data_IF_800758702321
#
_entry.id   IF_800758702321
#
_cell.length_a   1.000
_cell.length_b   1.000
_cell.length_c   1.000
_cell.angle_alpha   90.00
_cell.angle_beta   90.00
_cell.angle_gamma   90.00
#
_symmetry.space_group_name_H-M   'P 1'
#
loop_
_entity.id
_entity.type
_entity.pdbx_description
1 polymer ?
#
# COMPACT_ATOMS: atom_id res chain seq x y z
N UNK A 1 -0.21 -0.67 -8.22
CA UNK A 1 1.27 -0.06 -8.21
C UNK A 1 0.80 1.02 -8.77
N UNK A 2 0.23 1.37 -10.06
CA UNK A 2 0.07 2.83 -10.87
C UNK A 2 -0.19 4.18 -10.08
N UNK A 3 -1.05 4.66 -8.72
CA UNK A 3 -0.63 5.23 -7.23
C UNK A 3 0.16 5.76 -7.29
N UNK A 4 1.34 4.46 -6.77
CA UNK A 4 2.37 4.68 -6.48
C UNK A 4 4.18 5.30 -7.09
N UNK A 5 3.55 4.44 -8.06
CA UNK A 5 4.31 5.53 -9.45
C UNK A 5 3.90 7.14 -9.94
N UNK A 6 2.88 7.03 -9.97
CA UNK A 6 2.62 8.49 -10.68
C UNK A 6 2.59 9.48 -8.98
N UNK A 7 3.11 9.49 -8.20
CA UNK A 7 2.68 9.56 -6.77
C UNK A 7 4.35 10.16 -6.84
N UNK A 8 5.35 9.41 -7.03
CA UNK A 8 6.64 9.46 -7.32
C UNK A 8 7.41 9.90 -8.11
N UNK A 9 6.72 9.91 -9.61
CA UNK A 9 7.23 10.75 -10.71
C UNK A 9 7.21 11.93 -10.31
N UNK A 10 5.57 12.02 -9.94
CA UNK A 10 5.10 13.97 -9.51
C UNK A 10 6.16 14.32 -8.40
N UNK A 11 6.91 13.58 -7.42
CA UNK A 11 7.39 13.90 -6.27
C UNK A 11 9.12 14.15 -6.70
N UNK A 12 9.20 13.71 -7.50
CA UNK A 12 10.82 13.41 -8.60
C UNK A 12 11.08 14.91 -9.51
N UNK A 13 9.27 15.53 -9.81
CA UNK A 13 9.28 16.99 -10.29
C UNK A 13 9.25 17.86 -9.43
N UNK A 14 8.58 17.70 -8.25
CA UNK A 14 8.11 19.09 -7.31
C UNK A 14 9.53 19.27 -6.37
N UNK A 15 10.49 17.72 -6.72
CA UNK A 15 11.59 18.42 -5.66
C UNK A 15 11.55 18.06 -4.09
N UNK A 16 10.29 17.44 -3.53
CA UNK A 16 10.00 17.99 -2.31
C UNK A 16 10.36 16.59 -1.23
N UNK A 17 10.64 16.88 -0.25
CA UNK A 17 10.94 15.24 0.68
C UNK A 17 9.98 14.73 1.06
N UNK A 18 10.36 13.39 0.87
CA UNK A 18 9.07 12.50 0.83
C UNK A 18 9.10 12.11 2.82
N UNK A 19 10.25 12.58 3.17
CA UNK A 19 10.32 12.53 4.69
C UNK A 19 12.05 13.35 4.52
N UNK A 20 12.15 13.67 5.78
CA UNK A 20 13.28 14.86 5.97
C UNK A 20 14.31 13.88 5.78
N UNK A 21 15.11 14.81 4.89
CA UNK A 21 16.24 14.63 4.03
C UNK A 21 16.18 12.99 2.98
N UNK A 22 15.20 12.75 2.75
CA UNK A 22 14.38 11.57 1.49
C UNK A 22 14.01 12.52 0.56
N UNK A 23 14.79 12.84 -0.46
CA UNK A 23 14.30 13.48 -1.69
C UNK A 23 14.43 12.28 -3.07
N UNK A 24 13.02 12.03 -3.42
CA UNK A 24 13.10 11.32 -5.23
C UNK A 24 13.53 12.31 -5.65
N UNK A 25 14.75 11.66 -6.41
CA UNK A 25 15.14 12.42 -7.75
C UNK A 25 15.39 11.31 -9.37
N UNK A 26 15.29 12.14 -10.22
CA UNK A 26 14.98 11.60 -11.51
C UNK A 26 16.01 10.05 -11.35
N UNK A 27 17.36 10.61 -11.46
CA UNK A 27 18.29 9.73 -11.58
C UNK A 27 18.32 8.27 -10.03
N UNK A 28 17.83 8.74 -9.21
CA UNK A 28 17.18 7.91 -8.31
C UNK A 28 16.48 6.65 -8.91
N UNK A 29 15.48 7.48 -9.30
CA UNK A 29 14.42 7.19 -9.86
C UNK A 29 14.61 5.95 -10.61
N UNK A 30 15.51 6.22 -11.73
CA UNK A 30 15.94 4.78 -12.65
C UNK A 30 17.06 3.58 -12.14
N UNK A 31 17.55 4.00 -11.02
CA UNK A 31 18.56 3.15 -10.37
C UNK A 31 17.72 1.81 -10.00
N UNK A 32 18.21 0.52 -10.22
CA UNK A 32 17.77 -0.68 -10.02
C UNK A 32 17.41 -1.06 -8.24
N UNK A 33 17.97 -0.36 -7.08
CA UNK A 33 17.61 -0.10 -5.99
C UNK A 33 16.50 0.64 -5.60
N UNK A 34 15.85 1.41 -6.36
CA UNK A 34 15.36 2.41 -6.33
C UNK A 34 14.09 1.94 -5.74
N UNK A 35 13.26 2.47 -4.25
CA UNK A 35 12.21 2.26 -3.71
C UNK A 35 11.30 1.21 -4.51
N UNK A 36 10.99 2.31 -5.54
CA UNK A 36 10.09 2.36 -6.35
C UNK A 36 10.24 1.31 -7.48
N UNK A 37 11.29 0.73 -7.74
CA UNK A 37 11.92 0.11 -8.82
C UNK A 37 11.69 -1.44 -8.39
N UNK A 38 12.31 -1.91 -6.90
CA UNK A 38 12.10 -2.76 -6.41
C UNK A 38 10.38 -3.41 -5.93
N UNK A 39 9.17 -2.30 -5.67
CA UNK A 39 7.96 -2.25 -5.33
C UNK A 39 7.47 -3.01 -6.66
N UNK A 40 7.98 -2.15 -8.28
CA UNK A 40 7.60 -2.77 -9.46
C UNK A 40 7.41 -4.10 -9.87
N UNK A 41 9.30 -4.35 -9.48
CA UNK A 41 9.42 -5.72 -9.98
C UNK A 41 9.04 -6.92 -8.94
N UNK A 42 8.94 -6.29 -7.43
CA UNK A 42 8.31 -7.85 -6.67
C UNK A 42 6.77 -7.56 -6.41
N UNK A 43 6.37 -6.55 -7.18
CA UNK A 43 4.46 -6.05 -6.97
C UNK A 43 3.80 -7.53 -7.48
N UNK A 44 3.87 -7.99 -8.20
CA UNK A 44 3.11 -9.40 -8.89
C UNK A 44 3.16 -10.92 -7.86
N UNK A 45 4.86 -11.21 -7.73
CA UNK A 45 5.42 -11.92 -7.12
C UNK A 45 4.54 -11.84 -5.68
N UNK A 46 4.57 -10.67 -5.42
CA UNK A 46 4.30 -10.63 -3.64
C UNK A 46 2.49 -10.71 -3.88
N UNK A 47 1.93 -9.86 -4.53
CA UNK A 47 0.92 -10.34 -4.31
C UNK A 47 -0.04 -11.48 -4.49
N UNK A 48 0.85 -12.32 -5.31
CA UNK A 48 0.31 -14.13 -5.56
C UNK A 48 0.60 -14.61 -4.39
N UNK A 49 1.72 -14.28 -3.50
CA UNK A 49 2.55 -14.68 -2.40
C UNK A 49 1.24 -14.30 -1.37
N UNK A 50 0.79 -13.33 -1.24
CA UNK A 50 -0.10 -12.53 -0.28
C UNK A 50 -1.75 -13.20 -0.28
N UNK A 51 -2.12 -13.41 -1.42
CA UNK A 51 -2.92 -14.11 -2.43
C UNK A 51 -2.94 -16.14 -1.42
N UNK A 52 -2.22 -16.53 -1.88
CA UNK A 52 -1.74 -17.84 -1.51
C UNK A 52 -1.98 -17.74 0.08
N UNK A 53 -1.09 -16.93 1.09
CA UNK A 53 -1.38 -17.15 2.11
C UNK A 53 -2.62 -16.60 3.02
N UNK A 54 -3.46 -15.66 2.16
CA UNK A 54 -4.52 -15.38 2.59
C UNK A 54 -5.46 -16.58 2.13
N UNK A 55 -5.22 -17.81 1.50
CA UNK A 55 -6.10 -18.94 1.20
C UNK A 55 -5.75 -20.13 2.91
N UNK A 56 -4.96 -19.85 3.64
CA UNK A 56 -4.47 -20.92 4.39
C UNK A 56 -5.80 -20.51 5.51
N UNK A 57 -5.91 -22.05 6.08
CA UNK A 57 -6.53 -22.03 6.89
C UNK A 57 -6.14 -21.55 7.97
N UNK A 58 -5.15 -21.07 8.63
CA UNK A 58 -4.46 -20.63 9.64
C UNK A 58 -5.41 -18.98 9.68
N UNK A 59 -5.70 -18.07 8.33
CA UNK A 59 -6.32 -16.92 8.54
C UNK A 59 -7.30 -16.91 8.27
N UNK A 60 -8.24 -18.31 8.06
CA UNK A 60 -9.40 -18.00 7.75
C UNK A 60 -10.22 -17.44 9.18
N UNK A 61 -9.65 -16.91 10.32
CA UNK A 61 -10.26 -15.63 11.24
C UNK A 61 -10.50 -14.47 10.72
N UNK A 62 -9.77 -14.17 9.97
CA UNK A 62 -9.26 -13.02 9.51
C UNK A 62 -10.22 -12.24 8.39
N UNK A 63 -10.96 -11.03 8.60
CA UNK A 63 -12.02 -10.35 7.59
C UNK A 63 -11.01 -9.24 6.55
N UNK A 64 -11.00 -9.57 5.30
CA UNK A 64 -9.77 -8.99 4.60
C UNK A 64 -10.73 -7.76 3.78
N UNK A 65 -10.34 -6.98 3.44
CA UNK A 65 -10.89 -5.74 3.01
C UNK A 65 -9.34 -5.05 2.07
N UNK A 66 -10.05 -5.50 0.78
CA UNK A 66 -9.25 -4.87 -0.84
C UNK A 66 -9.50 -3.56 -0.94
N UNK A 67 -9.09 -3.05 -0.97
CA UNK A 67 -9.00 -1.57 -1.10
C UNK A 67 -8.03 -1.29 -2.24
N UNK A 68 -8.56 -0.30 -3.22
CA UNK A 68 -7.57 -0.10 -4.46
C UNK A 68 -7.68 1.36 -5.15
N UNK A 69 -8.81 2.09 -4.22
CA UNK A 69 -8.47 3.68 -4.60
C UNK A 69 -9.41 3.90 -2.88
N UNK A 70 -8.90 5.76 -2.76
CA UNK A 70 -9.16 6.37 -1.73
C UNK A 70 -10.73 6.15 -0.95
N UNK A 71 -11.44 5.96 -2.17
CA UNK A 71 -12.82 5.99 -1.46
C UNK A 71 -13.61 3.91 -1.19
N UNK A 72 -12.58 3.69 -1.03
CA UNK A 72 -12.73 2.00 -0.36
C UNK A 72 -12.06 2.15 1.13
N UNK A 73 -11.11 2.72 0.84
CA UNK A 73 -10.15 2.61 1.84
C UNK A 73 -10.98 3.71 3.15
N UNK A 74 -11.82 4.48 2.87
CA UNK A 74 -12.89 5.37 3.37
C UNK A 74 -13.92 3.99 4.16
N UNK A 75 -14.39 3.77 3.24
CA UNK A 75 -15.72 2.73 3.71
C UNK A 75 -14.95 1.58 4.95
N UNK A 76 -13.72 0.84 4.34
CA UNK A 76 -13.59 -0.19 5.27
C UNK A 76 -12.91 0.62 6.27
N UNK A 77 -12.28 2.14 6.49
CA UNK A 77 -12.08 2.36 7.52
C UNK A 77 -13.66 2.88 8.50
N UNK A 78 -14.61 3.17 7.69
CA UNK A 78 -15.91 3.54 8.88
C UNK A 78 -16.15 1.92 9.12
N UNK A 79 -16.26 0.85 8.29
CA UNK A 79 -16.54 -0.14 8.86
C UNK A 79 -15.96 -1.16 9.88
N UNK A 80 -14.93 -0.66 10.06
CA UNK A 80 -13.62 -1.02 11.42
C UNK A 80 -14.28 0.04 12.71
N UNK A 81 -14.14 1.09 12.49
CA UNK A 81 -14.72 2.12 13.21
C UNK A 81 -15.85 1.83 14.16
N UNK A 82 -16.89 1.62 13.17
CA UNK A 82 -18.34 0.68 13.87
C UNK A 82 -18.13 -0.84 14.37
N UNK A 83 -17.18 -1.49 14.15
CA UNK A 83 -16.90 -2.94 14.61
C UNK A 83 -16.12 -2.39 16.14
N UNK A 84 -15.22 -1.86 16.13
CA UNK A 84 -14.76 -1.46 17.34
C UNK A 84 -15.68 -0.49 18.26
N UNK A 85 -16.68 0.54 17.85
CA UNK A 85 -17.62 0.78 18.93
C UNK A 85 -18.76 0.07 19.48
N UNK A 86 -18.73 -0.85 18.47
CA UNK A 86 -19.98 -2.40 19.05
C UNK A 86 -18.70 -3.16 20.14
N UNK A 87 -17.85 -3.35 20.27
CA UNK A 87 -16.85 -4.52 20.95
C UNK A 87 -16.85 -4.57 22.52
N UNK A 88 -17.21 -1.99 22.48
CA UNK A 88 -16.37 -1.74 23.57
C UNK A 88 -17.80 -1.09 24.42
N UNK A 89 -19.04 -1.97 23.90
CA UNK A 89 -20.15 -2.48 24.98
C UNK A 89 -20.24 -3.35 25.13
N UNK A 90 -19.25 -4.46 25.30
CA UNK A 90 -19.86 -5.61 25.75
C UNK A 90 -18.62 -6.78 26.44
#
# INVERSE_FOLDING_TARGET
MRQVIIRSLKRAIDGKDVFLGCREDWRRLLNKDHPIRIAWDTFDKRRAKFEEMLGESEYSHLKLFRCFDKAQVLDALAKLSDLYSNQSLT
#
